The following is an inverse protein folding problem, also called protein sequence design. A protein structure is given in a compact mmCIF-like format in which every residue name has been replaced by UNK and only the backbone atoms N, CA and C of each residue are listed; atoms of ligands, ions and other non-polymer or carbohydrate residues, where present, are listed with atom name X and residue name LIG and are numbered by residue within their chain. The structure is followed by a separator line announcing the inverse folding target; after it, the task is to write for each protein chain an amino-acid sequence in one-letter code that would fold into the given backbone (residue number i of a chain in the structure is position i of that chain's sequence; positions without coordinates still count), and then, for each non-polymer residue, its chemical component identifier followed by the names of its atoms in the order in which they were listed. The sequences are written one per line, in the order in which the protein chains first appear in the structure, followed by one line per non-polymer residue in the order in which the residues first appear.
data_IF_201986558821
#
_entry.id   IF_201986558821
#
_cell.length_a   1.000
_cell.length_b   1.000
_cell.length_c   1.000
_cell.angle_alpha   90.00
_cell.angle_beta   90.00
_cell.angle_gamma   90.00
#
_symmetry.space_group_name_H-M   'P 1'
#
loop_
_entity.id
_entity.type
_entity.pdbx_description
1 polymer ?
#
# COMPACT_ATOMS: atom_id res chain seq x y z
N UNK A 1 -16.81 -4.83 18.65
CA UNK A 1 -15.68 -5.42 17.25
C UNK A 1 -14.40 -4.67 17.80
N UNK A 2 -13.13 -5.07 17.88
CA UNK A 2 -12.04 -4.05 17.94
C UNK A 2 -11.79 -3.94 16.33
N UNK A 3 -10.88 -2.40 16.49
CA UNK A 3 -11.05 -2.20 15.23
C UNK A 3 -9.37 -2.90 14.80
N UNK A 4 -9.10 -2.91 13.54
CA UNK A 4 -7.90 -3.91 12.60
C UNK A 4 -6.94 -2.91 12.73
N UNK A 5 -5.49 -3.26 12.58
CA UNK A 5 -4.24 -2.65 13.21
C UNK A 5 -3.85 -2.26 11.51
N UNK A 6 -3.77 -0.93 11.47
CA UNK A 6 -3.23 -0.78 9.92
C UNK A 6 -1.75 0.33 9.75
N UNK A 7 -1.23 0.15 8.65
CA UNK A 7 0.21 0.13 8.62
C UNK A 7 -0.06 1.51 7.47
N UNK A 8 0.57 2.73 7.49
CA UNK A 8 0.52 3.41 6.29
C UNK A 8 1.93 3.64 6.13
N UNK A 9 2.26 3.53 4.64
CA UNK A 9 3.81 3.88 4.42
C UNK A 9 3.78 5.09 3.45
N UNK A 10 4.52 6.04 3.46
CA UNK A 10 4.40 7.45 2.90
C UNK A 10 5.47 7.73 2.77
N UNK A 11 6.01 8.71 1.73
CA UNK A 11 7.34 9.21 1.03
C UNK A 11 7.19 9.69 -0.48
N UNK A 12 8.26 10.45 -0.83
CA UNK A 12 8.56 10.84 -2.56
C UNK A 12 7.98 10.00 -3.95
N UNK A 13 7.76 10.34 -4.54
CA UNK A 13 7.76 9.44 -5.92
C UNK A 13 9.17 8.65 -6.05
N UNK A 14 8.95 7.45 -6.23
CA UNK A 14 9.84 6.83 -6.85
C UNK A 14 11.04 6.21 -5.56
N UNK A 15 10.41 6.42 -4.28
CA UNK A 15 11.13 5.52 -3.09
C UNK A 15 11.31 4.13 -2.52
N UNK A 16 10.21 3.32 -3.36
CA UNK A 16 9.89 2.13 -2.91
C UNK A 16 9.02 1.57 -2.70
N UNK A 17 7.94 2.56 -1.84
CA UNK A 17 6.91 2.49 -1.44
C UNK A 17 6.09 1.38 -1.56
N UNK A 18 5.89 1.04 -2.71
CA UNK A 18 4.85 -0.26 -2.62
C UNK A 18 5.56 -1.30 -2.74
N UNK A 19 6.67 -1.16 -2.98
CA UNK A 19 7.90 -2.74 -2.82
C UNK A 19 7.60 -3.30 -1.42
N UNK A 20 8.03 -1.98 -0.67
CA UNK A 20 7.80 -2.49 1.33
C UNK A 20 7.08 -2.49 1.25
N UNK A 21 6.28 -1.90 0.95
CA UNK A 21 4.67 -2.21 1.68
C UNK A 21 4.07 -3.84 1.03
N UNK A 22 4.30 -4.58 -0.09
CA UNK A 22 4.17 -5.76 -0.47
C UNK A 22 5.01 -6.54 -0.02
N UNK A 23 6.45 -6.43 0.31
CA UNK A 23 6.98 -6.78 1.11
C UNK A 23 6.55 -7.68 2.65
N UNK A 24 6.31 -5.93 3.30
CA UNK A 24 5.63 -6.43 4.58
C UNK A 24 4.07 -7.20 4.67
N UNK A 25 3.20 -6.86 4.01
CA UNK A 25 1.91 -7.39 3.26
C UNK A 25 2.12 -9.13 3.45
N UNK A 26 3.18 -9.88 2.83
CA UNK A 26 3.45 -10.90 2.08
C UNK A 26 4.15 -11.47 3.80
N UNK A 27 4.95 -11.17 4.55
CA UNK A 27 5.60 -11.28 6.18
C UNK A 27 4.66 -11.25 6.97
N UNK A 28 3.54 -9.87 7.03
CA UNK A 28 2.60 -10.26 7.93
C UNK A 28 1.12 -11.72 7.62
N UNK A 29 1.04 -11.52 6.30
CA UNK A 29 -0.01 -12.25 6.34
C UNK A 29 -1.07 -11.19 5.74
N UNK A 30 -1.00 -9.89 5.85
CA UNK A 30 -1.86 -9.20 5.15
C UNK A 30 -2.53 -8.99 4.37
N UNK A 31 -3.75 -7.67 4.12
CA UNK A 31 -3.94 -7.45 3.18
C UNK A 31 -3.32 -6.16 2.63
N UNK A 32 -2.73 -5.81 1.56
CA UNK A 32 -2.25 -4.88 0.92
C UNK A 32 -3.25 -3.84 0.04
N UNK A 33 -3.68 -2.79 0.62
CA UNK A 33 -4.10 -1.26 -0.33
C UNK A 33 -3.19 -0.60 -1.51
N UNK A 34 -2.72 -0.90 -2.18
CA UNK A 34 -1.68 0.19 -3.31
C UNK A 34 -2.93 1.08 -3.55
N UNK A 35 -2.80 2.49 -2.87
CA UNK A 35 -3.32 3.66 -3.27
C UNK A 35 -2.95 4.22 -4.50
N UNK A 36 -1.51 4.08 -4.91
CA UNK A 36 -0.78 4.14 -6.12
C UNK A 36 -1.74 4.05 -7.50
N UNK A 37 -1.91 2.88 -7.10
CA UNK A 37 -2.52 1.99 -8.42
C UNK A 37 -3.81 2.43 -9.09
N UNK A 38 -4.85 2.93 -7.83
CA UNK A 38 -6.39 3.30 -7.80
C UNK A 38 -6.06 4.60 -8.59
N UNK A 39 -4.96 5.50 -8.28
CA UNK A 39 -4.86 6.44 -8.83
C UNK A 39 -4.60 6.32 -9.98
N UNK A 40 -3.34 5.75 -10.49
CA UNK A 40 -2.97 5.11 -11.67
C UNK A 40 -4.34 4.82 -12.78
N UNK A 41 -5.42 3.75 -12.32
CA UNK A 41 -5.92 2.88 -12.98
C UNK A 41 -7.19 4.50 -13.31
N UNK A 42 -7.51 5.60 -12.18
CA UNK A 42 -8.46 6.47 -12.58
C UNK A 42 -7.44 7.27 -13.54
N UNK A 43 -6.29 7.85 -13.49
CA UNK A 43 -5.71 8.75 -14.32
C UNK A 43 -5.82 8.24 -16.15
N UNK A 44 -6.44 6.79 -16.26
CA UNK A 44 -6.33 6.42 -17.85
C UNK A 44 -8.10 6.67 -17.93
N UNK A 45 -8.76 6.81 -17.65
CA UNK A 45 -10.30 7.31 -17.54
C UNK A 45 -10.68 8.47 -18.11
#
# INVERSE_FOLDING_TARGET
MSSPVVITIDGPSGSGKGTVAGLLASSLQWHLLDSGALYRVLALA
#
